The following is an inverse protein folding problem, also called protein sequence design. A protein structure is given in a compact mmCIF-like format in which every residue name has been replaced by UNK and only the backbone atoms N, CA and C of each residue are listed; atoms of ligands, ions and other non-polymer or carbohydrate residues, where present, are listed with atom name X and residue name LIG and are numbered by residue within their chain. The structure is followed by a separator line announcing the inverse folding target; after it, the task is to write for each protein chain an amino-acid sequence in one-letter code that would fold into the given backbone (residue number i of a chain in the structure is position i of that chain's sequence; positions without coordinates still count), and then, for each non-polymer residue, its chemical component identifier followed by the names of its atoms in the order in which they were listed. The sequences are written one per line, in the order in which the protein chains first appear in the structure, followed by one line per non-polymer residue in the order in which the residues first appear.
data_IF_971951022669
#
_entry.id   IF_971951022669
#
_cell.length_a   1.000
_cell.length_b   1.000
_cell.length_c   1.000
_cell.angle_alpha   90.00
_cell.angle_beta   90.00
_cell.angle_gamma   90.00
#
_symmetry.space_group_name_H-M   'P 1'
#
loop_
_entity.id
_entity.type
_entity.pdbx_description
1 polymer ?
#
# COMPACT_ATOMS: atom_id res chain seq x y z
N UNK A 1 -7.74 11.12 13.04
CA UNK A 1 -7.58 9.47 12.99
C UNK A 1 -8.67 8.81 12.60
N UNK A 2 -10.10 9.12 12.99
CA UNK A 2 -10.69 8.02 12.18
C UNK A 2 -10.79 7.90 10.51
N UNK A 3 -10.36 8.30 10.37
CA UNK A 3 -10.07 8.58 8.38
C UNK A 3 -9.33 7.33 8.53
N UNK A 4 -8.45 7.73 9.00
CA UNK A 4 -7.20 6.10 8.45
C UNK A 4 -7.64 4.86 8.91
N UNK A 5 -8.55 4.55 9.71
CA UNK A 5 -9.09 3.73 10.37
C UNK A 5 -10.51 2.91 8.79
N UNK A 6 -10.68 4.10 9.14
CA UNK A 6 -12.26 3.58 7.78
C UNK A 6 -11.56 3.57 6.29
N UNK A 7 -10.21 4.14 6.24
CA UNK A 7 -9.81 3.63 4.80
C UNK A 7 -8.65 2.51 5.11
N UNK A 8 -9.33 2.06 6.28
CA UNK A 8 -8.03 0.37 6.51
C UNK A 8 -6.52 0.75 6.11
N UNK A 9 -6.25 2.30 6.77
CA UNK A 9 -4.31 1.95 7.01
C UNK A 9 -4.07 1.61 8.48
N UNK A 10 -5.33 1.88 9.36
CA UNK A 10 -4.42 1.41 10.83
C UNK A 10 -6.09 0.61 10.91
N UNK A 11 -6.20 -0.47 12.39
CA UNK A 11 -6.94 -1.24 12.95
C UNK A 11 -7.12 -1.13 14.20
N UNK A 12 -8.65 -0.93 15.23
CA UNK A 12 -8.51 -1.20 16.64
C UNK A 12 -8.10 -2.49 16.53
N UNK A 13 -6.84 -2.96 17.26
CA UNK A 13 -6.63 -4.43 18.32
C UNK A 13 -7.28 -4.24 19.79
N UNK A 14 -8.41 -4.81 20.21
CA UNK A 14 -9.09 -4.35 21.24
C UNK A 14 -8.79 -2.70 22.14
N UNK A 15 -8.28 -2.47 22.74
CA UNK A 15 -7.43 -0.88 23.44
C UNK A 15 -6.64 -0.11 22.34
N UNK A 16 -5.51 -0.51 21.96
CA UNK A 16 -4.75 -0.45 20.65
C UNK A 16 -4.80 -0.84 19.53
N UNK A 17 -3.79 0.65 19.04
CA UNK A 17 -4.18 0.65 17.48
C UNK A 17 -2.80 0.11 16.74
N UNK A 18 -3.12 -0.91 16.13
CA UNK A 18 -2.29 -1.21 14.82
C UNK A 18 -2.43 -0.78 13.45
N UNK A 19 -1.46 -0.72 12.81
CA UNK A 19 -1.07 -0.54 10.89
C UNK A 19 -1.10 -1.89 10.66
N UNK A 20 -2.31 -1.67 9.62
CA UNK A 20 -2.67 -2.50 8.38
C UNK A 20 -1.57 -3.13 7.21
N UNK A 21 -1.54 -4.04 6.66
CA UNK A 21 -1.08 -4.56 6.04
C UNK A 21 -0.68 -3.71 4.75
N UNK A 22 -1.90 -3.20 4.62
CA UNK A 22 -2.36 -2.00 3.73
C UNK A 22 -1.30 -0.80 4.38
N UNK A 23 -1.34 -0.69 5.26
CA UNK A 23 -0.57 0.81 5.72
C UNK A 23 1.23 0.46 5.68
N UNK A 24 1.30 -0.72 6.05
CA UNK A 24 2.47 -0.95 6.30
C UNK A 24 3.35 -0.77 4.66
N UNK A 25 2.33 -1.05 3.32
CA UNK A 25 2.86 -1.43 1.89
C UNK A 25 3.21 0.02 1.74
N UNK A 26 1.90 1.28 1.99
CA UNK A 26 2.01 2.69 1.93
C UNK A 26 3.58 3.54 2.48
N UNK A 27 3.49 3.31 3.41
CA UNK A 27 5.03 3.53 4.32
C UNK A 27 6.36 3.02 3.45
N UNK A 28 6.46 1.17 3.07
CA UNK A 28 7.24 1.04 2.46
C UNK A 28 7.02 1.60 0.99
N UNK A 29 6.02 2.13 0.15
CA UNK A 29 6.30 2.85 -1.07
C UNK A 29 7.01 4.01 -0.61
N UNK A 30 6.40 4.49 0.09
CA UNK A 30 6.86 6.77 0.28
C UNK A 30 8.52 6.66 0.52
N UNK A 31 9.15 5.13 1.54
CA UNK A 31 10.55 5.35 1.98
C UNK A 31 11.34 4.47 0.39
N UNK A 32 10.72 3.84 -0.30
CA UNK A 32 11.56 3.47 -1.68
C UNK A 32 11.17 4.04 -2.78
N UNK A 33 10.41 4.89 -3.05
CA UNK A 33 10.83 6.28 -3.77
C UNK A 33 11.20 7.23 -3.18
N UNK A 34 11.62 7.22 -1.71
CA UNK A 34 12.35 8.45 -1.37
C UNK A 34 11.86 9.81 -1.05
N UNK A 35 10.81 9.57 -1.01
CA UNK A 35 9.83 10.38 -1.26
C UNK A 35 9.24 11.27 -0.12
N UNK A 36 10.24 10.95 0.86
CA UNK A 36 10.55 11.16 2.42
C UNK A 36 9.68 12.73 3.13
N UNK A 37 9.67 13.75 1.62
CA UNK A 37 8.80 15.27 1.98
C UNK A 37 8.21 14.76 2.70
N UNK A 38 7.21 14.04 2.09
CA UNK A 38 5.30 14.05 2.33
C UNK A 38 5.16 13.40 3.70
N UNK A 39 6.01 12.43 4.54
CA UNK A 39 6.33 11.92 5.57
C UNK A 39 6.44 13.31 6.47
N UNK A 40 7.23 14.28 6.15
CA UNK A 40 7.95 15.23 7.30
C UNK A 40 6.92 15.81 8.10
N UNK A 41 7.35 16.03 9.15
CA UNK A 41 6.33 16.32 10.56
C UNK A 41 6.63 18.24 10.28
N UNK A 42 8.01 18.43 10.26
CA UNK A 42 8.25 19.73 9.90
C UNK A 42 7.54 20.60 8.46
N UNK A 43 7.55 19.97 7.79
CA UNK A 43 6.79 20.27 6.06
C UNK A 43 6.16 20.10 6.57
N UNK A 44 5.20 19.77 7.03
CA UNK A 44 3.93 19.52 7.82
C UNK A 44 3.69 20.81 8.50
N UNK A 45 4.19 20.87 9.26
CA UNK A 45 4.22 22.01 10.39
C UNK A 45 3.83 23.32 9.76
N UNK A 46 5.22 23.05 8.79
CA UNK A 46 5.51 24.87 8.16
C UNK A 46 3.71 25.34 6.99
N UNK A 47 3.60 24.16 6.69
CA UNK A 47 1.84 24.37 5.44
C UNK A 47 0.59 24.49 6.38
N UNK A 48 0.50 24.54 7.76
CA UNK A 48 -0.16 24.62 9.01
C UNK A 48 -0.27 25.88 9.17
N UNK A 49 1.12 26.32 9.51
CA UNK A 49 1.83 28.23 9.88
C UNK A 49 0.78 29.05 8.32
N UNK A 50 1.48 28.59 7.55
CA UNK A 50 1.05 29.57 6.42
C UNK A 50 -0.31 29.56 5.24
N UNK A 51 -1.19 28.18 5.89
CA UNK A 51 -2.05 28.11 5.58
C UNK A 51 -2.97 29.03 6.99
N UNK A 52 -2.05 29.33 8.18
CA UNK A 52 -3.21 30.28 8.84
C UNK A 52 -3.12 31.52 8.96
N UNK A 53 -1.63 31.75 7.88
CA UNK A 53 -1.69 33.26 7.62
C UNK A 53 -3.07 33.91 6.55
N UNK A 54 -3.02 32.64 6.02
CA UNK A 54 -3.91 32.81 4.65
C UNK A 54 -5.20 32.91 5.46
N UNK A 55 -5.61 32.20 6.76
CA UNK A 55 -7.02 32.29 7.13
C UNK A 55 -7.05 33.65 7.60
N UNK A 56 -5.92 34.21 8.17
CA UNK A 56 -5.72 35.52 8.87
C UNK A 56 -6.37 36.81 7.83
N UNK A 57 -5.79 36.34 6.60
CA UNK A 57 -6.48 37.45 5.40
C UNK A 57 -5.19 37.41 4.63
N UNK A 58 -4.00 37.13 4.91
CA UNK A 58 -2.88 37.53 3.32
C UNK A 58 -3.20 36.47 2.81
N UNK A 59 -2.38 36.47 1.56
CA UNK A 59 -2.84 36.19 0.25
C UNK A 59 -2.05 35.12 0.46
N UNK A 60 -3.16 34.04 -0.40
CA UNK A 60 -2.97 32.42 -0.74
C UNK A 60 -2.06 32.09 -1.81
N UNK A 61 -1.64 33.08 -2.26
CA UNK A 61 -0.60 32.84 -3.82
C UNK A 61 0.56 32.06 -3.45
N UNK A 62 1.73 32.27 -2.14
CA UNK A 62 2.81 32.02 -1.93
C UNK A 62 2.25 30.49 -1.21
N UNK A 63 1.56 30.62 -0.76
CA UNK A 63 1.18 29.00 -0.08
C UNK A 63 0.45 28.04 -1.37
N UNK A 64 -0.33 28.38 -2.24
CA UNK A 64 -0.07 27.71 -3.12
C UNK A 64 0.70 27.50 -4.09
N UNK A 65 1.51 28.77 -4.68
CA UNK A 65 2.67 28.64 -5.17
C UNK A 65 4.15 27.41 -4.66
N UNK A 66 4.13 27.54 -3.54
CA UNK A 66 4.84 26.18 -2.77
C UNK A 66 4.21 24.73 -3.13
N UNK A 67 2.77 24.79 -2.70
CA UNK A 67 2.56 23.30 -3.05
C UNK A 67 2.27 23.28 -4.36
N UNK A 68 2.26 23.75 -5.35
CA UNK A 68 2.68 24.01 -6.76
C UNK A 68 3.82 23.17 -7.07
N UNK A 69 5.03 23.86 -6.41
CA UNK A 69 5.94 23.47 -6.66
C UNK A 69 6.94 22.36 -6.21
N UNK A 70 6.52 22.32 -5.01
CA UNK A 70 6.40 20.52 -4.20
C UNK A 70 5.61 19.51 -4.82
N UNK A 71 4.29 19.61 -5.48
CA UNK A 71 4.01 18.94 -6.55
C UNK A 71 4.70 18.18 -7.49
N UNK A 72 4.97 19.72 -8.39
CA UNK A 72 6.48 18.69 -9.43
C UNK A 72 7.48 17.99 -9.09
N UNK A 73 8.18 18.64 -7.87
CA UNK A 73 9.33 18.33 -7.67
C UNK A 73 8.65 16.46 -6.93
N UNK A 74 8.02 16.29 -6.64
CA UNK A 74 7.33 14.74 -6.07
C UNK A 74 7.27 14.04 -7.97
N UNK A 75 6.00 14.54 -8.41
CA UNK A 75 6.18 14.31 -9.89
C UNK A 75 7.37 13.54 -10.82
N UNK A 76 8.48 14.78 -10.49
CA UNK A 76 9.75 14.67 -11.16
C UNK A 76 10.72 13.33 -10.56
N UNK A 77 11.02 13.23 -9.34
CA UNK A 77 11.27 12.45 -8.41
C UNK A 77 10.54 10.84 -9.28
N UNK A 78 9.28 10.73 -8.71
CA UNK A 78 8.93 9.64 -9.60
C UNK A 78 8.45 9.16 -10.65
N UNK A 79 9.27 10.34 -11.26
CA UNK A 79 9.37 10.01 -12.83
C UNK A 79 10.53 9.37 -13.06
N UNK A 80 11.61 9.75 -12.37
CA UNK A 80 13.32 9.14 -12.20
C UNK A 80 13.15 7.49 -11.96
N UNK A 81 12.15 7.61 -10.76
CA UNK A 81 11.99 6.18 -10.46
C UNK A 81 11.36 5.46 -11.72
N UNK A 82 12.08 4.29 -12.44
CA UNK A 82 11.65 3.39 -13.95
C UNK A 82 10.75 2.60 -12.73
N UNK A 83 9.38 3.01 -12.58
CA UNK A 83 8.60 2.18 -12.00
C UNK A 83 8.24 1.06 -13.06
N UNK A 84 9.30 0.19 -13.46
CA UNK A 84 8.74 -1.53 -13.70
C UNK A 84 8.16 -1.81 -12.69
N UNK A 85 6.72 -1.65 -12.73
CA UNK A 85 5.52 -2.52 -11.68
C UNK A 85 5.76 -2.57 -10.21
N UNK A 86 6.21 -1.48 -9.49
CA UNK A 86 5.94 -1.96 -8.24
C UNK A 86 6.43 -3.27 -7.65
N UNK A 87 7.37 -3.72 -7.32
CA UNK A 87 7.27 -5.75 -6.96
C UNK A 87 6.67 -6.05 -5.35
N UNK A 88 5.15 -5.46 -5.66
CA UNK A 88 3.93 -5.76 -4.30
C UNK A 88 3.21 -6.82 -4.75
N UNK A 89 4.06 -7.20 -5.91
CA UNK A 89 3.59 -8.63 -6.64
C UNK A 89 4.32 -9.67 -5.95
N UNK A 90 4.55 -9.86 -4.20
CA UNK A 90 4.83 -11.14 -3.42
C UNK A 90 4.01 -11.86 -4.31
N UNK A 91 4.84 -12.81 -4.97
CA UNK A 91 4.48 -14.24 -5.57
C UNK A 91 4.96 -15.60 -4.48
N UNK A 92 3.67 -16.14 -4.42
CA UNK A 92 3.72 -16.94 -3.35
C UNK A 92 3.91 -18.44 -3.73
N UNK A 93 4.39 -18.47 -5.31
CA UNK A 93 4.39 -19.67 -5.96
C UNK A 93 3.46 -20.15 -7.06
N UNK A 94 4.12 -20.72 -7.73
CA UNK A 94 3.69 -20.90 -9.12
C UNK A 94 2.13 -21.90 -9.29
N UNK A 95 1.27 -21.54 -9.98
CA UNK A 95 -0.38 -21.95 -9.84
C UNK A 95 -0.28 -23.26 -10.88
N UNK A 96 -0.80 -24.37 -9.76
CA UNK A 96 -0.92 -25.41 -10.90
C UNK A 96 -2.04 -25.78 -11.94
N UNK A 97 -2.81 -24.67 -11.99
CA UNK A 97 -3.75 -24.83 -13.32
C UNK A 97 -2.58 -24.17 -14.20
N UNK A 98 -2.22 -23.06 -14.28
CA UNK A 98 -1.68 -21.64 -15.65
C UNK A 98 -0.23 -21.69 -15.61
N UNK A 99 -0.03 -22.78 -14.29
CA UNK A 99 2.11 -22.42 -13.62
C UNK A 99 2.79 -21.03 -13.52
N UNK A 100 1.66 -20.02 -13.80
CA UNK A 100 1.89 -18.43 -13.93
C UNK A 100 2.13 -18.29 -12.50
N UNK A 101 2.59 -17.27 -11.54
CA UNK A 101 2.85 -16.50 -10.47
C UNK A 101 1.42 -16.62 -9.90
N UNK A 102 1.47 -17.04 -8.61
CA UNK A 102 -0.03 -16.87 -7.55
C UNK A 102 0.62 -15.56 -6.85
N UNK A 103 -0.47 -14.09 -6.59
CA UNK A 103 -0.55 -13.14 -6.12
C UNK A 103 -1.48 -12.98 -5.21
N UNK A 104 -0.98 -12.24 -3.98
CA UNK A 104 -2.07 -11.94 -2.83
C UNK A 104 -2.67 -10.75 -3.25
N UNK A 105 -4.18 -10.95 -2.66
CA UNK A 105 -4.83 -9.51 -2.37
C UNK A 105 -5.15 -9.61 -1.43
N UNK A 106 -6.08 -8.24 -0.32
CA UNK A 106 -6.22 -8.83 1.10
C UNK A 106 -7.42 -9.53 1.20
N UNK A 107 -8.26 -10.36 0.52
CA UNK A 107 -9.11 -11.14 0.19
C UNK A 107 -8.45 -12.48 0.09
N UNK A 108 -7.80 -12.67 -0.96
CA UNK A 108 -6.93 -14.29 -1.38
C UNK A 108 -5.87 -13.98 -2.18
N UNK A 109 -5.51 -15.05 -2.79
CA UNK A 109 -4.76 -15.61 -3.24
C UNK A 109 -5.23 -15.64 -4.86
N UNK A 110 -4.78 -15.19 -5.75
CA UNK A 110 -5.15 -15.75 -7.05
C UNK A 110 -4.25 -16.00 -7.97
N UNK A 111 -3.95 -16.51 -9.49
CA UNK A 111 -3.27 -16.20 -10.31
C UNK A 111 -3.09 -15.05 -11.20
N UNK A 112 -1.90 -15.02 -11.41
CA UNK A 112 -1.72 -13.38 -12.30
C UNK A 112 -2.49 -13.20 -13.60
N UNK A 113 -2.70 -14.71 -14.41
CA UNK A 113 -3.84 -14.66 -15.34
C UNK A 113 -5.35 -14.60 -15.05
N UNK A 114 -5.65 -14.58 -13.65
CA UNK A 114 -6.76 -14.37 -13.29
C UNK A 114 -7.97 -13.33 -14.27
N UNK A 115 -8.74 -13.99 -15.00
CA UNK A 115 -10.14 -13.76 -15.72
C UNK A 115 -9.22 -14.35 -17.28
N UNK A 116 -8.20 -14.00 -17.78
CA UNK A 116 -7.68 -14.25 -19.49
C UNK A 116 -7.74 -15.50 -19.61
N UNK A 117 -7.22 -16.28 -18.32
CA UNK A 117 -7.18 -18.03 -18.73
C UNK A 117 -6.60 -18.95 -17.43
N UNK A 118 -6.89 -17.70 -15.81
CA UNK A 118 -7.05 -18.83 -15.13
C UNK A 118 -8.02 -18.37 -13.78
N UNK A 119 -8.94 -19.63 -13.59
CA UNK A 119 -9.36 -19.37 -12.59
C UNK A 119 -9.63 -19.62 -10.85
N UNK A 120 -8.39 -19.52 -10.99
CA UNK A 120 -7.71 -20.17 -9.58
C UNK A 120 -7.62 -18.81 -8.60
N UNK A 121 -8.26 -19.07 -7.45
CA UNK A 121 -7.85 -18.40 -6.16
C UNK A 121 -8.25 -19.14 -5.00
N UNK A 122 -7.68 -18.59 -4.29
CA UNK A 122 -7.66 -19.20 -2.46
C UNK A 122 -8.06 -18.09 -1.34
N UNK A 123 -9.05 -18.12 -1.18
CA UNK A 123 -9.30 -17.24 0.07
C UNK A 123 -8.29 -17.14 1.16
N UNK A 124 -7.91 -16.12 1.82
CA UNK A 124 -7.52 -15.91 3.05
C UNK A 124 -8.17 -16.67 4.03
N UNK A 125 -9.21 -16.55 3.97
CA UNK A 125 -10.36 -17.18 5.49
C UNK A 125 -11.06 -18.32 4.85
N UNK A 126 -10.34 -19.58 4.80
CA UNK A 126 -11.13 -20.57 4.94
C UNK A 126 -11.39 -21.78 5.92
N UNK A 127 -12.98 -22.23 6.20
CA UNK A 127 -13.23 -22.89 6.86
C UNK A 127 -13.05 -22.39 9.02
N UNK A 128 -12.95 -21.04 8.88
CA UNK A 128 -12.52 -20.16 10.04
C UNK A 128 -10.53 -20.12 10.57
N UNK A 129 -10.29 -20.52 9.57
CA UNK A 129 -8.77 -20.43 10.01
C UNK A 129 -8.01 -19.94 8.42
N UNK A 130 -7.48 -18.87 9.11
CA UNK A 130 -6.51 -17.77 8.29
C UNK A 130 -5.05 -18.38 7.61
N UNK A 131 -5.80 -18.46 6.04
CA UNK A 131 -4.49 -19.47 5.77
C UNK A 131 -3.28 -18.39 5.03
N UNK A 132 -2.18 -18.79 6.01
CA UNK A 132 -0.69 -17.70 5.90
C UNK A 132 -0.32 -17.73 4.36
N UNK A 133 0.71 -16.97 3.95
CA UNK A 133 1.75 -17.52 2.65
C UNK A 133 2.18 -18.40 2.56
N UNK A 134 2.71 -18.69 4.09
CA UNK A 134 3.43 -20.15 3.94
C UNK A 134 2.77 -21.51 3.74
N UNK A 135 1.77 -21.20 4.29
CA UNK A 135 0.52 -22.64 4.02
C UNK A 135 -0.19 -22.29 2.86
N UNK A 136 -0.12 -21.46 1.95
CA UNK A 136 -0.11 -21.41 0.58
C UNK A 136 1.02 -21.97 -0.16
N UNK A 137 2.58 -21.39 0.24
CA UNK A 137 3.53 -22.17 -0.54
C UNK A 137 3.51 -23.82 -0.15
N UNK A 138 3.19 -24.08 0.81
CA UNK A 138 2.90 -25.80 1.27
C UNK A 138 2.09 -26.59 0.27
N UNK A 139 0.74 -25.50 0.63
CA UNK A 139 -0.28 -26.03 -0.18
C UNK A 139 -0.06 -26.27 -1.49
N UNK A 140 0.80 -25.04 -2.11
CA UNK A 140 1.40 -25.28 -4.06
C UNK A 140 2.31 -26.45 -4.17
N UNK A 141 3.29 -26.88 -2.80
CA UNK A 141 4.66 -27.93 -3.30
C UNK A 141 3.69 -29.04 -2.69
N UNK A 142 3.01 -29.02 -1.82
CA UNK A 142 2.62 -30.84 -1.02
C UNK A 142 1.47 -31.04 -1.21
N UNK A 143 0.66 -29.87 -1.51
CA UNK A 143 -1.21 -30.67 -2.44
C UNK A 143 -2.05 -30.91 -0.65
N UNK A 144 -0.81 -30.47 1.05
CA UNK A 144 -1.97 -30.16 2.07
C UNK A 144 -0.87 -29.72 3.17
N UNK A 145 -1.69 -28.94 3.89
CA UNK A 145 -1.36 -28.23 4.99
C UNK A 145 -1.97 -28.98 6.69
N UNK A 146 -0.72 -28.99 7.31
CA UNK A 146 -0.82 -29.84 8.90
C UNK A 146 -1.51 -28.95 9.33
#
# INVERSE_FOLDING_TARGET
MKKLVDTQYLAYEKKSISITEKGISVIELLHKTNIILLTSPELTAGWEKELEEVRKGKSSKPFMDGINSLAKLIVEETKKLSINSVDFIQTYGKCPKCKNSILLNMRSHYCSVHKDACTFYIWKMQYHKNITPKMVEQLLLKGRTN
#
